data_IF_150319856667
#
_entry.id   IF_150319856667
#
_cell.length_a   1.000
_cell.length_b   1.000
_cell.length_c   1.000
_cell.angle_alpha   90.00
_cell.angle_beta   90.00
_cell.angle_gamma   90.00
#
_symmetry.space_group_name_H-M   'P 1'
#
loop_
_entity.id
_entity.type
_entity.pdbx_description
1 polymer ?
#
# COMPACT_ATOMS: atom_id res chain seq x y z
N UNK A 1 13.42 -15.23 -8.45
CA UNK A 1 12.29 -14.78 -9.49
C UNK A 1 11.48 -13.45 -8.95
N UNK A 2 11.53 -12.57 -9.74
CA UNK A 2 11.04 -11.05 -9.46
C UNK A 2 9.43 -11.73 -9.31
N UNK A 3 8.93 -11.17 -8.28
CA UNK A 3 7.46 -11.07 -8.55
C UNK A 3 6.69 -9.92 -8.89
N UNK A 4 5.78 -10.13 -9.14
CA UNK A 4 4.92 -8.36 -9.40
C UNK A 4 4.36 -7.69 -8.22
N UNK A 5 4.33 -8.41 -7.24
CA UNK A 5 4.52 -7.45 -5.93
C UNK A 5 5.78 -6.93 -5.38
N UNK A 6 7.05 -7.56 -5.53
CA UNK A 6 8.27 -7.11 -5.24
C UNK A 6 8.73 -5.88 -6.15
N UNK A 7 8.53 -5.72 -7.85
CA UNK A 7 8.32 -4.51 -8.20
C UNK A 7 7.55 -3.95 -8.10
N UNK A 8 6.22 -3.77 -7.16
CA UNK A 8 4.97 -2.84 -6.98
C UNK A 8 5.74 -2.20 -5.53
N UNK A 9 6.25 -2.91 -4.62
CA UNK A 9 7.11 -2.66 -3.29
C UNK A 9 7.75 -1.63 -3.71
N UNK A 10 8.92 -1.80 -4.71
CA UNK A 10 10.21 -1.17 -5.33
C UNK A 10 9.69 0.48 -5.49
N UNK A 11 8.38 0.09 -6.41
CA UNK A 11 8.20 1.55 -6.61
C UNK A 11 7.05 2.30 -5.91
N UNK A 12 6.54 1.73 -4.89
CA UNK A 12 5.68 2.17 -4.25
C UNK A 12 6.72 2.89 -2.84
N UNK A 13 7.56 2.45 -3.03
CA UNK A 13 8.94 2.79 -1.96
C UNK A 13 9.26 4.38 -2.51
N UNK A 14 9.77 4.47 -3.98
CA UNK A 14 10.22 5.20 -4.83
C UNK A 14 9.05 6.59 -4.56
N UNK A 15 7.75 6.28 -4.98
CA UNK A 15 6.50 6.93 -4.86
C UNK A 15 6.51 7.28 -3.40
N UNK A 16 6.88 6.85 -2.61
CA UNK A 16 6.91 7.77 -1.22
C UNK A 16 7.88 8.67 -0.82
N UNK A 17 9.14 7.95 -1.66
CA UNK A 17 10.00 9.03 -1.07
C UNK A 17 9.77 10.68 -2.35
N UNK A 18 9.15 10.51 -3.55
CA UNK A 18 8.94 11.49 -4.05
C UNK A 18 7.94 12.47 -4.14
N UNK A 19 6.77 11.96 -3.92
CA UNK A 19 5.45 12.63 -3.41
C UNK A 19 5.62 12.89 -2.15
N UNK A 20 6.32 12.55 -0.90
CA UNK A 20 6.57 12.62 0.67
C UNK A 20 5.51 12.53 0.60
N UNK A 21 4.77 11.14 1.05
CA UNK A 21 3.70 10.91 1.12
C UNK A 21 4.16 10.61 2.59
N UNK A 22 3.15 11.25 3.64
CA UNK A 22 2.64 10.97 5.16
C UNK A 22 2.07 10.35 5.76
N UNK A 23 0.52 9.70 4.95
CA UNK A 23 -0.59 8.90 5.21
C UNK A 23 -0.62 7.57 4.64
N UNK A 24 -0.42 6.75 4.59
CA UNK A 24 -1.02 5.48 4.12
C UNK A 24 -2.52 4.55 4.75
N UNK A 25 -2.95 4.82 3.55
CA UNK A 25 -4.29 4.23 3.50
C UNK A 25 -4.95 2.43 3.14
N UNK A 26 -5.44 1.67 3.91
CA UNK A 26 -5.84 0.43 3.36
C UNK A 26 -7.11 0.19 3.13
N UNK A 27 -7.75 0.19 2.35
CA UNK A 27 -8.72 0.06 1.60
C UNK A 27 -9.39 -1.29 0.91
N UNK A 28 -10.67 -2.33 1.40
CA UNK A 28 -10.97 -3.35 1.15
C UNK A 28 -11.92 -3.26 0.10
N UNK A 29 -11.64 -3.55 -1.10
CA UNK A 29 -12.10 -3.17 -2.49
C UNK A 29 -13.99 -3.58 -3.03
N UNK A 30 -14.33 -4.67 -1.49
CA UNK A 30 -15.98 -5.05 -1.91
C UNK A 30 -16.56 -4.25 -1.28
N UNK A 31 -15.76 -3.13 -0.16
CA UNK A 31 -16.83 -2.52 0.34
C UNK A 31 -16.39 -0.77 0.21
N UNK A 32 -15.27 -0.79 -0.76
CA UNK A 32 -14.91 0.86 -0.42
C UNK A 32 -14.43 1.74 1.22
N UNK A 33 -14.01 0.37 2.00
CA UNK A 33 -13.95 1.19 3.54
C UNK A 33 -12.61 1.25 3.56
N UNK A 34 -12.46 2.03 4.32
CA UNK A 34 -10.82 2.12 5.04
C UNK A 34 -11.16 1.16 5.93
N UNK A 35 -10.29 0.63 5.87
CA UNK A 35 -9.73 -0.54 6.57
C UNK A 35 -8.40 -0.48 7.47
N UNK A 36 -7.35 0.29 7.25
CA UNK A 36 -6.42 0.78 8.22
C UNK A 36 -5.94 1.94 7.63
N UNK A 37 -5.53 2.70 8.12
CA UNK A 37 -4.57 3.80 8.06
C UNK A 37 -3.31 3.76 9.09
N UNK A 38 -2.02 4.48 8.38
CA UNK A 38 -1.15 4.85 9.41
C UNK A 38 0.33 6.00 9.05
N UNK A 39 0.31 6.98 9.65
CA UNK A 39 1.55 7.69 9.02
C UNK A 39 2.96 6.46 9.51
N UNK A 40 2.97 5.13 9.66
CA UNK A 40 3.96 4.58 10.06
C UNK A 40 3.82 3.37 9.27
N UNK A 41 4.62 2.90 8.30
CA UNK A 41 4.48 1.82 7.22
C UNK A 41 5.92 1.15 7.21
N UNK A 42 6.65 0.10 6.67
CA UNK A 42 7.48 -0.36 6.45
C UNK A 42 7.21 -1.41 4.98
N UNK A 43 7.99 -1.60 3.99
CA UNK A 43 8.06 -2.42 3.10
C UNK A 43 8.85 -3.32 3.47
N UNK A 44 8.48 -4.40 2.85
CA UNK A 44 9.37 -5.82 2.82
C UNK A 44 9.17 -6.53 1.71
N UNK A 45 10.02 -7.26 1.38
CA UNK A 45 10.08 -8.09 -0.61
C UNK A 45 8.37 -7.45 -1.36
N UNK A 46 7.48 -8.39 -1.12
CA UNK A 46 6.06 -8.05 -1.59
C UNK A 46 5.00 -7.76 -0.68
N UNK A 47 5.56 -6.94 0.66
CA UNK A 47 4.79 -6.58 1.66
C UNK A 47 4.90 -5.40 2.25
N UNK A 48 3.81 -4.52 2.44
CA UNK A 48 3.63 -3.36 3.42
C UNK A 48 2.89 -3.88 4.62
N UNK A 49 3.74 -3.21 5.75
CA UNK A 49 3.11 -3.11 7.22
C UNK A 49 2.53 -1.83 7.24
N UNK A 50 0.89 -1.98 7.45
CA UNK A 50 0.50 -0.68 7.72
C UNK A 50 -0.48 -0.88 9.05
N UNK A 51 -0.33 -0.30 10.15
CA UNK A 51 -0.85 -0.31 11.29
C UNK A 51 -1.06 -1.53 12.17
N UNK A 52 0.27 -2.40 12.33
CA UNK A 52 0.78 -3.73 12.57
C UNK A 52 -0.06 -5.07 11.77
N UNK A 53 -0.53 -4.11 10.41
CA UNK A 53 -0.89 -5.50 9.67
C UNK A 53 -0.33 -5.59 8.81
N UNK A 54 0.38 -6.67 8.13
CA UNK A 54 0.88 -6.65 6.48
C UNK A 54 -0.09 -7.12 5.56
N UNK A 55 0.04 -6.87 4.62
CA UNK A 55 -0.90 -6.95 3.23
C UNK A 55 0.39 -6.83 1.58
N UNK A 56 -0.26 -7.88 1.28
CA UNK A 56 0.48 -8.77 0.00
C UNK A 56 0.11 -8.10 -0.78
N UNK A 57 1.18 -7.35 -2.07
CA UNK A 57 1.43 -6.41 -2.45
C UNK A 57 0.43 -6.83 -3.99
N UNK A 58 1.22 -8.28 -4.09
CA UNK A 58 0.60 -9.42 -5.04
C UNK A 58 -1.39 -9.17 -5.11
N UNK A 59 -1.91 -8.79 -4.30
CA UNK A 59 -3.36 -8.73 -3.84
C UNK A 59 -3.96 -7.08 -4.45
N UNK A 60 -3.21 -5.93 -4.71
CA UNK A 60 -3.24 -5.20 -4.77
C UNK A 60 -4.40 -5.05 -5.90
N UNK A 61 -5.11 -3.96 -6.39
CA UNK A 61 -6.01 -4.23 -7.43
C UNK A 61 -5.50 -2.37 -8.03
N UNK A 62 -5.87 -1.23 -6.92
CA UNK A 62 -5.08 -0.20 -7.48
C UNK A 62 -4.66 0.36 -6.39
N UNK A 63 -3.89 1.85 -6.76
CA UNK A 63 -3.18 2.65 -5.74
C UNK A 63 -3.45 3.91 -6.31
N UNK A 64 -3.78 5.28 -5.32
CA UNK A 64 -4.17 6.55 -5.63
C UNK A 64 -3.48 7.29 -4.43
N UNK A 65 -2.67 8.27 -5.36
CA UNK A 65 -2.21 9.58 -4.63
C UNK A 65 -2.87 10.73 -4.24
N UNK A 66 -2.89 11.14 -3.10
CA UNK A 66 -3.87 12.47 -3.47
C UNK A 66 -3.07 13.60 -1.90
N UNK A 67 -2.64 14.92 -2.26
CA UNK A 67 -1.69 15.08 -1.49
C UNK A 67 -0.36 14.30 -1.00
N UNK A 68 -0.52 13.77 0.39
CA UNK A 68 0.19 13.60 1.19
C UNK A 68 -0.44 12.17 1.49
N UNK A 69 -1.34 11.65 0.68
CA UNK A 69 -1.83 10.17 1.15
C UNK A 69 -1.99 9.62 -0.19
N UNK A 70 -1.10 8.34 0.54
CA UNK A 70 -1.16 6.93 -0.64
C UNK A 70 -2.37 5.97 -0.14
N UNK A 71 -3.54 5.99 -0.83
CA UNK A 71 -4.72 4.88 -0.70
C UNK A 71 -4.14 3.66 -1.22
N UNK A 72 -4.33 2.71 -0.74
CA UNK A 72 -3.62 0.83 -1.21
C UNK A 72 -5.08 0.25 -1.38
N UNK A 73 -5.79 -0.23 -2.48
CA UNK A 73 -6.69 -0.85 -2.16
C UNK A 73 -6.46 -2.33 -2.67
N UNK A 74 -6.85 -3.05 -1.67
CA UNK A 74 -6.84 -4.95 -1.60
C UNK A 74 -8.25 -5.38 -2.03
N UNK A 75 -8.46 -6.45 -2.87
CA UNK A 75 -8.96 -7.63 -2.99
C UNK A 75 -9.46 -8.41 -1.32
N UNK A 76 -11.10 -8.23 -1.04
CA UNK A 76 -11.05 -8.62 0.17
C UNK A 76 -10.79 -10.19 0.26
N UNK A 77 -10.16 -10.70 1.48
CA UNK A 77 -10.15 -12.01 1.40
C UNK A 77 -11.23 -12.43 2.38
#
# INVERSE_FOLDING_TARGET
MITPGEVLASNLQELIQLKQITLVQIYRFDSEKLYSESSSWVFSHEFIEVDHSWYNLNRILKYEYTNTTLSLYFLAS
#
